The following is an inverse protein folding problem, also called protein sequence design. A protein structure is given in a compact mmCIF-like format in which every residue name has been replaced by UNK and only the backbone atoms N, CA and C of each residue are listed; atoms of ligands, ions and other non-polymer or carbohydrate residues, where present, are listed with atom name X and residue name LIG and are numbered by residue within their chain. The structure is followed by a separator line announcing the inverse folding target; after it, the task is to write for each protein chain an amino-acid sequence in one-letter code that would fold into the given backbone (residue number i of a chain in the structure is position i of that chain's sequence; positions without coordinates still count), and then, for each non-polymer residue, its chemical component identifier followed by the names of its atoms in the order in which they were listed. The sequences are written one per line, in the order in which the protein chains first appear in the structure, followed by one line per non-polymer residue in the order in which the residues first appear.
data_IF_341923056143
#
_entry.id   IF_341923056143
#
_cell.length_a   1.000
_cell.length_b   1.000
_cell.length_c   1.000
_cell.angle_alpha   90.00
_cell.angle_beta   90.00
_cell.angle_gamma   90.00
#
_symmetry.space_group_name_H-M   'P 1'
#
loop_
_entity.id
_entity.type
_entity.pdbx_description
1 polymer ?
#
# COMPACT_ATOMS: atom_id res chain seq x y z
N UNK A 1 -17.68 -3.21 5.41
CA UNK A 1 -16.55 -3.42 6.78
C UNK A 1 -16.17 -1.83 7.61
N UNK A 2 -16.31 -1.64 8.66
CA UNK A 2 -16.23 -0.46 9.21
C UNK A 2 -14.67 -0.26 9.84
N UNK A 3 -14.43 1.11 9.68
CA UNK A 3 -12.98 1.76 10.29
C UNK A 3 -12.33 1.25 11.70
N UNK A 4 -14.18 1.86 12.37
CA UNK A 4 -14.27 1.59 13.86
C UNK A 4 -14.25 0.74 14.49
N UNK A 5 -12.86 0.43 15.32
CA UNK A 5 -12.39 -1.40 16.07
C UNK A 5 -11.44 -1.87 15.17
N UNK A 6 -11.58 -1.80 13.50
CA UNK A 6 -10.48 -2.47 12.61
C UNK A 6 -9.30 -2.85 12.96
N UNK A 7 -8.51 -3.92 12.94
CA UNK A 7 -7.45 -3.98 13.20
C UNK A 7 -6.57 -3.74 11.63
N UNK A 8 -5.63 -2.65 11.25
CA UNK A 8 -5.21 -2.85 10.30
C UNK A 8 -3.30 -2.56 10.29
N UNK A 9 -3.01 -3.75 9.14
CA UNK A 9 -1.70 -3.07 8.67
C UNK A 9 -1.32 -2.62 7.85
N UNK A 10 -0.65 -1.68 7.69
CA UNK A 10 -0.05 -0.82 6.68
C UNK A 10 1.70 -0.82 6.70
N UNK A 11 1.84 -1.22 5.43
CA UNK A 11 3.08 -1.24 4.88
C UNK A 11 3.34 0.45 4.42
N UNK A 12 4.91 0.46 4.50
CA UNK A 12 5.66 1.38 4.43
C UNK A 12 4.73 3.14 4.47
N UNK A 13 4.36 2.84 5.91
CA UNK A 13 3.28 3.82 6.64
C UNK A 13 3.86 5.00 7.23
N UNK A 14 5.34 5.11 7.22
CA UNK A 14 5.96 6.36 7.90
C UNK A 14 5.63 7.94 7.84
N UNK A 15 5.46 7.54 6.20
CA UNK A 15 5.24 8.84 5.29
C UNK A 15 4.33 8.43 3.96
N UNK A 16 4.02 9.87 3.55
CA UNK A 16 3.31 10.17 2.17
C UNK A 16 2.15 9.22 2.30
N UNK A 17 1.55 8.56 1.29
CA UNK A 17 0.28 7.71 1.01
C UNK A 17 -0.25 6.66 2.16
N UNK A 18 0.90 5.94 3.05
CA UNK A 18 0.95 5.13 3.92
C UNK A 18 0.63 6.11 5.08
N UNK A 19 1.14 7.25 5.33
CA UNK A 19 0.95 8.11 6.66
C UNK A 19 -0.66 8.62 6.79
N UNK A 20 -1.10 8.81 5.19
CA UNK A 20 -2.25 9.60 5.31
C UNK A 20 -3.65 7.89 5.42
N UNK A 21 -3.22 6.40 4.71
CA UNK A 21 -3.76 5.98 5.46
C UNK A 21 -3.73 5.50 6.62
N UNK A 22 -2.81 5.49 7.28
CA UNK A 22 -2.39 5.41 8.84
C UNK A 22 -3.47 6.61 9.86
N UNK A 23 -3.26 7.07 9.07
CA UNK A 23 -4.27 8.49 10.10
C UNK A 23 -5.73 8.23 9.93
N UNK A 24 -6.16 7.98 8.70
CA UNK A 24 -7.43 7.91 8.42
C UNK A 24 -7.94 6.32 9.37
N UNK A 25 -6.93 5.52 9.86
CA UNK A 25 -6.91 4.55 10.47
C UNK A 25 -7.33 5.05 11.84
N UNK A 26 -6.75 6.08 12.19
CA UNK A 26 -6.23 6.64 14.08
C UNK A 26 -7.78 6.94 13.99
N UNK A 27 -7.66 7.99 13.23
CA UNK A 27 -8.62 8.98 13.38
C UNK A 27 -10.32 8.58 13.28
N UNK A 28 -10.08 7.55 12.73
CA UNK A 28 -11.67 6.72 12.45
C UNK A 28 -11.67 5.67 13.71
N UNK A 29 -11.07 5.66 14.66
CA UNK A 29 -11.69 4.99 15.94
C UNK A 29 -10.60 3.32 15.66
N UNK A 30 -9.98 3.43 14.29
CA UNK A 30 -9.47 2.06 13.85
C UNK A 30 -8.03 1.80 14.91
N UNK A 31 -7.71 0.56 15.24
CA UNK A 31 -6.19 -0.12 15.33
C UNK A 31 -5.21 -0.14 14.12
N UNK A 32 -4.06 0.30 14.22
CA UNK A 32 -2.88 0.01 13.49
C UNK A 32 -1.61 -0.31 13.48
N UNK A 33 -0.97 -0.92 12.69
CA UNK A 33 0.47 -1.21 12.74
C UNK A 33 1.13 -0.62 11.80
N UNK A 34 1.71 0.61 12.02
CA UNK A 34 2.79 1.25 11.16
C UNK A 34 4.18 0.65 10.80
N UNK A 35 4.66 0.59 9.53
CA UNK A 35 5.79 -0.30 9.29
C UNK A 35 6.60 0.43 8.23
N UNK A 36 7.91 0.68 8.82
CA UNK A 36 8.86 0.57 7.79
C UNK A 36 10.14 -0.29 7.95
N UNK A 37 10.78 0.07 6.84
CA UNK A 37 11.78 -1.11 6.07
C UNK A 37 12.97 -1.20 7.38
N UNK A 38 13.26 -0.69 7.98
CA UNK A 38 13.86 -0.38 9.39
C UNK A 38 13.76 0.22 10.68
N UNK A 39 14.35 -0.13 11.65
CA UNK A 39 13.69 0.56 13.08
C UNK A 39 14.33 2.22 12.71
N UNK A 40 13.14 3.19 13.47
CA UNK A 40 14.12 4.55 13.48
C UNK A 40 12.83 5.32 14.44
N UNK A 41 13.76 6.41 15.06
CA UNK A 41 12.85 7.22 16.05
C UNK A 41 11.83 7.79 15.60
N UNK A 42 11.75 8.36 13.90
CA UNK A 42 10.88 8.62 12.97
C UNK A 42 9.80 7.81 12.63
N UNK A 43 9.85 6.59 12.90
CA UNK A 43 8.72 5.56 12.83
C UNK A 43 8.07 5.62 14.47
N UNK A 44 9.00 5.59 15.61
CA UNK A 44 8.41 5.67 16.60
C UNK A 44 7.65 7.16 17.02
N UNK A 45 7.96 8.02 16.84
CA UNK A 45 7.17 9.37 16.92
C UNK A 45 6.08 9.26 16.02
N UNK A 46 6.22 8.89 14.82
CA UNK A 46 4.77 8.57 14.19
C UNK A 46 3.75 7.90 14.68
N UNK A 47 3.64 6.89 15.30
CA UNK A 47 3.57 5.87 16.02
C UNK A 47 3.17 6.66 17.18
N UNK A 48 3.69 6.94 18.00
CA UNK A 48 3.07 7.89 19.24
C UNK A 48 2.19 9.10 19.04
N UNK A 49 2.31 9.38 17.73
CA UNK A 49 1.51 11.12 17.52
C UNK A 49 0.46 10.91 16.78
N UNK A 50 -0.14 9.37 16.26
CA UNK A 50 -1.04 8.79 15.46
C UNK A 50 -1.94 8.06 16.70
N UNK A 51 -1.26 7.66 17.59
CA UNK A 51 -2.31 6.83 18.83
C UNK A 51 -1.85 6.69 20.14
N UNK A 52 -1.73 8.29 21.04
CA UNK A 52 -0.89 8.57 22.31
C UNK A 52 -1.66 7.24 23.02
N UNK A 53 -2.72 6.22 23.27
CA UNK A 53 -3.78 5.44 23.59
C UNK A 53 -3.27 4.19 23.27
N UNK A 54 -2.48 3.99 22.54
CA UNK A 54 -1.76 2.42 21.87
C UNK A 54 -2.65 1.86 21.35
N UNK A 55 -3.84 2.32 20.61
CA UNK A 55 -3.81 2.19 19.28
C UNK A 55 -3.36 2.10 18.18
N UNK A 56 -1.65 2.54 17.96
CA UNK A 56 -0.83 2.66 16.86
C UNK A 56 -0.18 1.75 17.99
N UNK A 57 0.71 0.70 16.64
CA UNK A 57 2.14 0.00 17.55
C UNK A 57 3.14 0.71 15.74
N UNK A 58 4.19 0.72 16.30
CA UNK A 58 5.76 0.85 15.30
C UNK A 58 5.71 -0.67 15.25
N UNK A 59 6.21 -1.30 13.55
CA UNK A 59 6.55 -2.26 13.49
C UNK A 59 7.76 -2.60 12.39
N UNK A 60 8.65 -2.52 12.84
CA UNK A 60 9.90 -2.56 11.53
C UNK A 60 10.27 -3.62 10.84
N UNK A 61 10.50 -3.84 9.51
CA UNK A 61 10.68 -4.96 8.77
C UNK A 61 10.52 -4.98 6.76
N UNK A 62 11.88 -5.37 6.51
CA UNK A 62 11.77 -5.22 5.14
C UNK A 62 10.71 -5.82 4.42
N UNK A 63 9.88 -5.30 3.50
CA UNK A 63 8.52 -6.42 3.14
C UNK A 63 9.11 -7.52 1.88
N UNK A 64 10.29 -7.22 1.67
CA UNK A 64 11.18 -7.97 0.93
C UNK A 64 11.56 -9.57 1.13
N UNK A 65 11.47 -9.24 2.60
CA UNK A 65 12.27 -10.30 3.58
C UNK A 65 10.73 -11.28 4.32
N UNK A 66 10.86 -12.35 3.80
CA UNK A 66 9.65 -13.21 4.22
C UNK A 66 9.58 -13.50 5.82
N UNK A 67 10.64 -13.87 6.60
CA UNK A 67 10.52 -13.53 8.11
C UNK A 67 10.65 -12.27 8.44
N UNK A 68 10.81 -11.21 8.34
CA UNK A 68 10.34 -10.04 8.32
C UNK A 68 8.71 -9.50 8.74
N UNK A 69 8.71 -10.04 7.47
CA UNK A 69 6.72 -10.46 7.28
C UNK A 69 5.88 -10.68 8.07
N UNK A 70 6.16 -11.84 8.56
CA UNK A 70 5.67 -13.20 9.28
C UNK A 70 6.32 -12.16 10.99
N UNK A 71 7.07 -11.57 10.95
CA UNK A 71 7.89 -10.86 12.63
C UNK A 71 6.27 -9.59 12.73
N UNK A 72 5.86 -8.64 11.85
CA UNK A 72 5.09 -7.80 11.71
C UNK A 72 3.46 -8.34 11.45
N UNK A 73 3.28 -9.29 11.52
CA UNK A 73 2.23 -10.08 11.34
C UNK A 73 1.56 -10.88 12.55
N UNK A 74 2.55 -11.04 13.15
CA UNK A 74 3.07 -11.71 14.48
C UNK A 74 2.47 -10.88 15.42
N UNK A 75 3.49 -9.65 15.51
CA UNK A 75 3.59 -8.86 16.67
C UNK A 75 2.18 -8.08 16.65
N UNK A 76 1.56 -7.72 15.78
CA UNK A 76 0.33 -7.29 15.27
C UNK A 76 -1.23 -8.22 15.64
N UNK A 77 -0.80 -9.39 15.52
CA UNK A 77 -2.01 -10.13 16.30
C UNK A 77 -1.39 -10.52 17.40
N UNK A 78 -0.24 -10.45 18.36
CA UNK A 78 -0.39 -10.57 19.26
C UNK A 78 -0.76 -9.15 20.16
N UNK A 79 -0.77 -7.86 19.62
CA UNK A 79 -1.06 -6.96 20.14
C UNK A 79 -2.98 -6.51 20.10
N UNK A 80 -3.03 -7.12 18.88
CA UNK A 80 -4.61 -6.66 18.94
C UNK A 80 -5.44 -7.89 18.78
N UNK A 81 -4.97 -8.77 19.24
CA UNK A 81 -5.81 -10.46 18.75
C UNK A 81 -6.37 -10.35 17.51
N UNK A 82 -6.31 -10.04 16.55
CA UNK A 82 -6.59 -10.03 15.13
C UNK A 82 -5.79 -8.87 14.06
N UNK A 83 -6.00 -9.52 12.74
CA UNK A 83 -6.19 -8.99 11.89
C UNK A 83 -7.28 -8.28 10.62
N UNK A 84 -7.88 -7.42 10.49
CA UNK A 84 -9.05 -7.80 9.38
C UNK A 84 -8.71 -6.74 8.10
N UNK A 85 -7.58 -5.93 8.14
CA UNK A 85 -7.46 -5.28 6.89
C UNK A 85 -5.99 -5.25 6.66
N UNK A 86 -5.57 -5.75 5.75
CA UNK A 86 -4.02 -5.42 5.42
C UNK A 86 -4.16 -4.49 3.84
N UNK A 87 -2.88 -3.18 3.90
CA UNK A 87 -3.05 -2.30 3.05
C UNK A 87 -1.76 -2.42 2.45
N UNK A 88 -1.12 -3.13 1.63
CA UNK A 88 0.01 -3.42 0.61
C UNK A 88 0.70 -1.87 0.27
N UNK A 89 1.31 -0.71 1.22
CA UNK A 89 1.53 0.07 0.43
C UNK A 89 3.19 0.41 -0.01
N UNK A 90 4.19 -0.12 0.72
CA UNK A 90 5.41 0.41 0.88
C UNK A 90 5.68 -0.27 -0.22
N UNK A 91 7.05 0.71 -1.13
CA UNK A 91 7.36 1.34 -2.15
C UNK A 91 8.44 1.53 -2.49
N UNK A 92 9.07 1.67 -3.46
CA UNK A 92 10.45 1.67 -4.02
C UNK A 92 9.77 2.72 -5.42
N UNK A 93 10.73 4.07 -5.81
CA UNK A 93 10.71 4.89 -7.37
C UNK A 93 12.14 4.77 -7.61
N UNK A 94 11.59 4.82 -9.06
CA UNK A 94 13.01 5.12 -9.86
C UNK A 94 13.06 5.48 -10.97
N UNK A 95 13.87 6.46 -12.01
CA UNK A 95 13.74 6.49 -13.71
C UNK A 95 14.79 5.66 -14.30
N UNK A 96 14.94 4.80 -14.76
CA UNK A 96 16.36 4.11 -15.47
C UNK A 96 15.18 3.60 -16.98
N UNK A 97 16.52 3.82 -17.95
CA UNK A 97 16.37 3.69 -19.57
C UNK A 97 16.45 1.86 -19.25
N UNK A 98 16.11 1.27 -20.12
CA UNK A 98 15.78 0.06 -19.99
C UNK A 98 17.57 -1.01 -20.30
N UNK A 99 18.44 0.12 -21.35
CA UNK A 99 19.61 0.41 -21.67
C UNK A 99 20.20 0.38 -20.62
N UNK A 100 19.92 0.92 -19.33
CA UNK A 100 20.94 1.07 -18.56
C UNK A 100 20.83 0.39 -17.31
N UNK A 101 19.43 -0.14 -17.08
CA UNK A 101 18.69 -1.17 -16.14
C UNK A 101 19.82 -2.31 -16.12
N UNK A 102 20.26 -2.41 -14.64
CA UNK A 102 20.78 -3.72 -14.22
C UNK A 102 20.17 -4.15 -13.46
N UNK A 103 20.53 -5.66 -13.41
CA UNK A 103 19.64 -6.87 -13.01
C UNK A 103 19.29 -6.29 -11.50
N UNK A 104 19.85 -5.77 -10.67
CA UNK A 104 19.41 -5.34 -9.60
C UNK A 104 18.33 -4.62 -9.56
N UNK A 105 18.29 -3.15 -9.93
CA UNK A 105 17.30 -2.52 -10.25
C UNK A 105 15.70 -2.92 -10.27
N UNK A 106 15.99 -3.94 -11.66
CA UNK A 106 14.44 -4.48 -11.47
C UNK A 106 13.99 -5.74 -10.04
N UNK A 107 14.86 -6.21 -10.24
CA UNK A 107 15.22 -7.26 -9.23
C UNK A 107 14.26 -6.27 -7.44
N UNK A 108 14.92 -5.47 -7.13
CA UNK A 108 14.80 -4.50 -6.21
C UNK A 108 13.30 -3.74 -6.31
N UNK A 109 12.43 -3.90 -7.70
CA UNK A 109 11.52 -3.28 -7.80
C UNK A 109 10.32 -4.20 -7.26
N UNK A 110 10.69 -5.57 -8.53
CA UNK A 110 9.93 -6.79 -7.67
C UNK A 110 10.29 -7.21 -6.69
N UNK A 111 10.95 -7.30 -5.77
CA UNK A 111 11.10 -7.42 -4.89
C UNK A 111 10.47 -7.06 -3.73
N UNK A 112 10.24 -5.29 -3.51
CA UNK A 112 9.30 -4.61 -2.72
C UNK A 112 7.86 -4.53 -3.06
N UNK A 113 7.39 -4.34 -4.28
CA UNK A 113 6.08 -4.46 -4.61
C UNK A 113 5.19 -5.15 -4.88
N UNK A 114 6.01 -6.78 -5.17
CA UNK A 114 5.51 -7.95 -5.58
C UNK A 114 5.44 -8.92 -4.96
N UNK A 115 6.49 -9.38 -4.23
CA UNK A 115 7.26 -10.01 -3.12
C UNK A 115 6.93 -9.69 -1.81
N UNK A 116 6.92 -8.27 -1.39
CA UNK A 116 6.06 -7.63 -0.47
C UNK A 116 5.31 -7.81 -0.44
N UNK A 117 4.11 -7.60 -1.27
CA UNK A 117 2.84 -7.97 -1.00
C UNK A 117 2.41 -9.49 -0.57
N UNK A 118 3.33 -10.05 -1.73
CA UNK A 118 2.79 -11.33 -1.09
C UNK A 118 3.27 -12.11 -0.03
N UNK A 119 4.67 -11.85 -0.11
CA UNK A 119 5.00 -12.15 2.23
C UNK A 119 3.80 -11.50 3.13
N UNK A 120 3.26 -10.48 2.40
CA UNK A 120 2.19 -10.00 3.90
C UNK A 120 1.28 -10.75 3.51
N UNK A 121 0.32 -10.95 2.34
CA UNK A 121 -0.35 -11.76 2.18
C UNK A 121 -0.72 -13.30 2.80
N UNK A 122 0.71 -13.89 2.38
CA UNK A 122 0.94 -15.02 2.93
C UNK A 122 0.66 -15.48 4.15
N UNK A 123 1.25 -14.06 5.30
CA UNK A 123 1.29 -14.54 6.61
C UNK A 123 -0.47 -14.43 7.37
N UNK A 124 -0.78 -12.80 6.26
CA UNK A 124 -2.23 -12.52 7.20
C UNK A 124 -3.22 -13.32 6.30
N UNK A 125 -3.43 -13.88 5.70
CA UNK A 125 -4.35 -14.58 4.75
C UNK A 125 -4.73 -15.71 5.92
N UNK A 126 -3.88 -16.89 6.53
CA UNK A 126 -4.57 -17.84 6.39
C UNK A 126 -5.20 -17.11 8.64
N UNK A 127 -4.92 -15.90 9.09
CA UNK A 127 -5.60 -15.98 10.03
C UNK A 127 -6.77 -14.99 9.46
N UNK A 128 -6.77 -14.10 8.56
CA UNK A 128 -8.74 -13.83 7.87
C UNK A 128 -9.04 -14.86 7.43
N UNK A 129 -8.76 -16.35 7.00
CA UNK A 129 -9.43 -17.32 6.28
C UNK A 129 -10.23 -17.80 7.74
N UNK A 130 -9.50 -18.29 8.62
CA UNK A 130 -10.36 -18.30 10.06
C UNK A 130 -11.37 -18.12 10.35
N UNK A 131 -11.34 -16.48 10.04
CA UNK A 131 -12.37 -15.99 10.69
C UNK A 131 -13.15 -15.47 9.63
N UNK A 132 -13.31 -16.07 8.17
CA UNK A 132 -14.11 -15.80 6.95
C UNK A 132 -14.27 -14.17 6.95
N UNK A 133 -13.00 -13.49 6.98
CA UNK A 133 -13.55 -11.85 7.20
C UNK A 133 -12.15 -11.41 6.90
N UNK A 134 -11.84 -10.69 5.80
CA UNK A 134 -10.74 -9.63 5.86
C UNK A 134 -11.15 -8.59 4.76
N UNK A 135 -9.91 -7.82 4.25
CA UNK A 135 -9.84 -6.90 3.23
C UNK A 135 -8.12 -6.62 2.79
N UNK A 136 -7.59 -6.59 1.80
CA UNK A 136 -6.89 -6.79 1.16
C UNK A 136 -7.10 -5.55 0.12
N UNK A 137 -5.79 -4.15 0.37
CA UNK A 137 -5.83 -3.47 -0.22
C UNK A 137 -4.29 -3.17 -0.99
N UNK A 138 -4.18 -3.35 -1.98
CA UNK A 138 -2.98 -2.98 -2.67
C UNK A 138 -2.99 -2.01 -3.44
N UNK A 139 -2.04 -0.91 -3.28
CA UNK A 139 -1.75 0.42 -3.56
C UNK A 139 -0.82 -0.13 -4.80
N UNK A 140 -1.23 -0.13 -6.12
CA UNK A 140 -0.51 -0.16 -7.13
C UNK A 140 -0.22 1.25 -7.86
N UNK A 141 -0.49 1.24 -9.29
CA UNK A 141 -0.57 2.63 -9.80
C UNK A 141 -1.00 2.95 -11.29
N UNK A 142 -1.61 3.73 -11.72
CA UNK A 142 -1.96 4.09 -13.07
C UNK A 142 -0.63 4.27 -13.91
N UNK A 143 0.18 4.18 -13.78
CA UNK A 143 1.66 3.79 -14.32
C UNK A 143 1.66 2.20 -14.82
N UNK A 144 0.82 1.24 -14.50
CA UNK A 144 0.61 -0.20 -14.61
C UNK A 144 0.13 -0.25 -15.86
N UNK A 145 -0.76 0.69 -16.39
CA UNK A 145 -1.84 0.80 -17.86
C UNK A 145 -1.34 1.80 -18.81
N UNK A 146 -0.73 3.13 -18.04
CA UNK A 146 -0.56 4.24 -18.82
C UNK A 146 0.77 4.97 -18.27
N UNK A 147 1.80 4.23 -18.74
CA UNK A 147 3.20 4.69 -18.26
C UNK A 147 3.38 6.22 -19.26
N UNK A 148 3.49 7.36 -18.39
CA UNK A 148 3.60 8.86 -18.88
C UNK A 148 5.24 9.14 -19.38
N UNK A 149 5.82 8.23 -19.70
CA UNK A 149 7.04 8.11 -20.43
C UNK A 149 8.50 6.93 -19.96
N UNK A 150 9.02 7.45 -20.79
CA UNK A 150 10.15 6.45 -21.01
C UNK A 150 10.92 6.27 -19.23
N UNK A 151 11.58 5.17 -19.09
CA UNK A 151 12.66 4.93 -17.57
C UNK A 151 12.05 4.05 -17.11
N UNK A 152 10.65 3.72 -17.12
CA UNK A 152 9.47 3.17 -15.73
C UNK A 152 9.24 1.56 -16.04
N UNK A 153 10.17 1.02 -17.21
CA UNK A 153 9.76 -0.23 -17.60
C UNK A 153 9.62 -1.27 -16.22
N UNK A 154 10.09 -1.15 -15.17
CA UNK A 154 10.69 -1.94 -14.26
C UNK A 154 9.41 -1.58 -13.14
N UNK A 155 9.40 -0.40 -12.70
CA UNK A 155 8.16 0.19 -12.67
C UNK A 155 6.67 -0.43 -12.30
N UNK A 156 6.40 -0.18 -13.81
CA UNK A 156 5.18 -0.11 -14.51
C UNK A 156 4.81 -1.33 -14.41
N UNK A 157 5.90 -2.56 -15.05
CA UNK A 157 6.07 -4.12 -14.89
C UNK A 157 5.85 -4.87 -13.38
N UNK A 158 6.31 -4.22 -11.95
CA UNK A 158 6.01 -4.34 -11.01
C UNK A 158 4.66 -3.98 -10.40
N UNK A 159 3.83 -2.84 -10.65
CA UNK A 159 2.51 -2.14 -10.58
C UNK A 159 1.36 -3.10 -11.14
N UNK A 160 1.57 -3.26 -12.78
CA UNK A 160 1.19 -4.38 -13.21
C UNK A 160 0.74 -5.83 -12.60
N UNK A 161 2.10 -6.32 -12.39
CA UNK A 161 1.75 -7.91 -11.72
C UNK A 161 1.03 -7.70 -10.47
N UNK A 162 0.80 -6.60 -9.32
CA UNK A 162 -0.04 -6.36 -8.43
C UNK A 162 -1.02 -6.20 -8.87
N UNK A 163 -1.80 -5.47 -9.59
CA UNK A 163 -3.03 -5.59 -10.26
C UNK A 163 -3.15 -7.01 -10.60
N UNK A 164 -2.34 -7.94 -11.17
CA UNK A 164 -2.68 -9.72 -11.56
C UNK A 164 -2.88 -9.93 -10.13
N UNK A 165 -2.50 -9.83 -9.12
CA UNK A 165 -2.03 -10.59 -8.46
C UNK A 165 -3.43 -10.05 -7.35
N UNK A 166 -4.04 -8.73 -7.54
CA UNK A 166 -4.77 -8.34 -6.94
C UNK A 166 -6.39 -8.58 -7.42
N UNK A 167 -6.51 -9.28 -8.52
CA UNK A 167 -7.72 -9.63 -9.13
C UNK A 167 -7.53 -11.25 -9.10
N UNK A 168 -6.13 -11.76 -9.31
CA UNK A 168 -6.13 -13.07 -9.39
C UNK A 168 -6.53 -13.97 -7.76
N UNK A 169 -6.16 -13.34 -6.87
CA UNK A 169 -6.36 -13.67 -5.25
C UNK A 169 -7.70 -12.89 -4.67
N UNK A 170 -8.02 -11.79 -5.22
CA UNK A 170 -9.82 -11.22 -4.97
C UNK A 170 -10.64 -12.84 -5.11
N UNK A 171 -10.20 -13.38 -6.94
CA UNK A 171 -11.08 -14.16 -7.16
C UNK A 171 -10.89 -15.37 -6.17
N UNK A 172 -9.94 -16.08 -5.90
CA UNK A 172 -9.59 -16.96 -5.19
C UNK A 172 -10.45 -17.12 -3.59
N UNK A 173 -10.30 -15.88 -2.93
CA UNK A 173 -10.51 -15.71 -1.47
C UNK A 173 -12.15 -15.30 -1.05
N UNK A 174 -12.38 -15.00 -2.06
CA UNK A 174 -14.03 -14.51 -2.27
C UNK A 174 -15.29 -15.08 -1.35
N UNK A 175 -14.64 -16.63 -1.57
CA UNK A 175 -15.74 -17.42 -1.27
C UNK A 175 -15.10 -17.92 0.43
N UNK A 176 -14.38 -17.52 1.12
CA UNK A 176 -13.33 -17.45 2.36
C UNK A 176 -14.00 -15.96 3.15
N UNK A 177 -15.12 -15.41 2.18
CA UNK A 177 -14.94 -13.54 3.06
C UNK A 177 -14.27 -12.83 3.37
N UNK A 178 -13.17 -13.10 2.05
CA UNK A 178 -11.98 -12.09 2.35
C UNK A 178 -12.04 -11.41 0.82
N UNK A 179 -12.31 -9.95 0.72
CA UNK A 179 -12.21 -8.75 -0.36
C UNK A 179 -10.37 -8.85 -0.62
N UNK A 180 -10.07 -8.70 -1.95
CA UNK A 180 -8.66 -8.00 -2.55
C UNK A 180 -9.41 -6.76 -3.44
N UNK A 181 -8.32 -5.79 -3.26
CA UNK A 181 -8.99 -4.57 -3.92
C UNK A 181 -7.51 -3.72 -4.57
N UNK A 182 -7.57 -3.77 -5.56
CA UNK A 182 -6.48 -1.84 -6.02
C UNK A 182 -6.89 -0.77 -6.18
N UNK A 183 -5.99 -0.46 -5.39
CA UNK A 183 -5.87 1.23 -5.43
C UNK A 183 -4.69 2.00 -6.34
N UNK A 184 -4.98 2.22 -7.82
CA UNK A 184 -3.71 3.28 -8.26
C UNK A 184 -3.84 4.23 -8.68
N UNK A 185 -2.67 5.27 -8.13
CA UNK A 185 -3.23 6.70 -8.01
C UNK A 185 -2.48 6.82 -8.75
N UNK A 186 -2.87 8.34 -9.60
CA UNK A 186 -2.30 9.13 -10.36
C UNK A 186 -1.10 9.80 -9.90
N UNK A 187 -0.69 11.31 -10.26
CA UNK A 187 0.75 12.00 -9.56
C UNK A 187 0.05 12.35 -7.83
N UNK A 188 0.42 11.89 -7.00
CA UNK A 188 0.31 12.52 -5.37
C UNK A 188 1.54 12.93 -4.96
N UNK A 189 1.04 13.81 -4.31
CA UNK A 189 1.76 14.98 -4.00
C UNK A 189 2.68 14.03 -2.68
N UNK A 190 3.75 13.61 -2.61
CA UNK A 190 4.24 12.77 -1.80
C UNK A 190 6.51 13.39 -2.21
N UNK A 191 6.92 13.20 -0.94
CA UNK A 191 8.37 13.28 -0.86
C UNK A 191 9.30 12.27 -2.12
N UNK A 192 8.34 10.89 -2.38
CA UNK A 192 8.96 10.31 -3.49
C UNK A 192 8.58 10.94 -4.81
N UNK A 193 7.88 11.47 -5.08
CA UNK A 193 6.98 11.91 -5.92
C UNK A 193 7.78 13.35 -6.55
N UNK A 194 7.93 14.13 -5.67
CA UNK A 194 8.67 15.37 -5.40
C UNK A 194 10.08 15.30 -5.88
N UNK A 195 10.91 14.59 -5.36
CA UNK A 195 12.40 13.83 -5.46
C UNK A 195 12.34 13.55 -7.17
N UNK A 196 11.57 12.29 -7.04
CA UNK A 196 12.07 11.02 -7.99
C UNK A 196 11.37 11.30 -9.47
N UNK A 197 10.14 12.37 -9.78
CA UNK A 197 9.92 12.58 -10.67
C UNK A 197 10.34 14.48 -11.55
N UNK A 198 11.12 14.20 -12.22
CA UNK A 198 11.94 14.99 -13.18
C UNK A 198 10.78 16.04 -13.75
N UNK A 199 10.89 17.39 -13.99
CA UNK A 199 10.17 18.44 -14.87
C UNK A 199 8.35 18.54 -14.12
N UNK A 200 8.22 18.06 -12.89
CA UNK A 200 7.14 18.00 -12.02
C UNK A 200 5.68 19.16 -12.38
N UNK A 201 6.49 20.31 -12.68
CA UNK A 201 5.34 21.20 -13.59
C UNK A 201 5.10 20.89 -14.59
N UNK A 202 5.47 20.49 -15.28
CA UNK A 202 4.68 19.98 -17.31
C UNK A 202 4.29 18.65 -16.92
N UNK A 203 4.96 17.88 -15.45
CA UNK A 203 4.15 16.31 -15.25
C UNK A 203 2.55 16.41 -14.55
N UNK A 204 2.36 17.81 -13.77
CA UNK A 204 1.14 18.28 -12.85
C UNK A 204 0.93 18.91 -14.55
N UNK A 205 0.44 19.60 -15.57
CA UNK A 205 0.12 20.06 -16.66
C UNK A 205 -0.39 19.05 -17.41
N UNK A 206 -0.04 17.75 -17.32
CA UNK A 206 -1.18 16.38 -17.65
C UNK A 206 -2.18 16.20 -17.51
N UNK A 207 -2.30 16.57 -16.38
CA UNK A 207 -3.13 15.81 -14.97
C UNK A 207 -4.67 16.97 -15.13
N UNK A 208 -5.75 16.55 -16.19
CA UNK A 208 -6.20 17.39 -16.36
C UNK A 208 -7.77 18.17 -14.74
N UNK A 209 -7.52 17.66 -13.64
CA UNK A 209 -8.01 18.68 -12.56
C UNK A 209 -6.69 19.69 -12.19
N UNK A 210 -5.54 19.70 -13.02
CA UNK A 210 -4.25 20.80 -13.11
C UNK A 210 -3.57 20.72 -11.23
N UNK A 211 -4.01 19.56 -11.10
CA UNK A 211 -2.43 19.48 -9.74
C UNK A 211 -2.65 17.85 -9.42
N UNK A 212 -1.66 17.48 -8.29
CA UNK A 212 -1.67 16.12 -7.89
C UNK A 212 -2.72 15.94 -6.68
N UNK A 213 -3.16 14.64 -6.38
CA UNK A 213 -3.48 14.33 -5.84
C UNK A 213 -3.02 14.39 -4.43
N UNK A 214 -3.49 14.67 -2.92
CA UNK A 214 -3.10 14.81 -1.59
C UNK A 214 -3.10 13.56 -1.39
N UNK A 215 -2.29 13.18 -0.77
CA UNK A 215 -2.38 11.62 0.34
C UNK A 215 -3.06 11.30 0.82
N UNK A 216 -4.58 12.21 1.51
CA UNK A 216 -5.41 11.97 1.90
C UNK A 216 -6.81 11.49 1.49
N UNK A 217 -6.59 12.37 -0.13
CA UNK A 217 -7.52 12.13 -1.28
C UNK A 217 -7.50 10.16 -1.81
N UNK A 218 -6.39 9.55 -1.62
CA UNK A 218 -5.94 8.81 -1.84
C UNK A 218 -6.74 7.03 -1.20
N UNK A 219 -6.46 8.30 0.70
CA UNK A 219 -6.51 7.53 2.09
C UNK A 219 -7.89 7.56 1.66
N UNK A 220 -8.54 7.86 1.05
CA UNK A 220 -10.21 8.23 1.53
C UNK A 220 -10.82 6.99 0.25
N UNK A 221 -9.59 6.80 -0.78
CA UNK A 221 -10.22 5.82 -1.79
C UNK A 221 -10.07 4.62 -1.16
N UNK A 222 -9.14 4.10 -0.12
CA UNK A 222 -8.93 3.21 0.28
C UNK A 222 -10.11 3.14 1.70
N UNK A 223 -10.41 3.72 2.09
CA UNK A 223 -11.69 3.95 3.46
C UNK A 223 -12.77 3.02 2.64
N UNK A 224 -12.76 3.93 1.05
CA UNK A 224 -14.41 3.39 0.34
C UNK A 224 -14.19 1.99 -0.33
N UNK A 225 -13.26 1.13 -0.30
CA UNK A 225 -12.82 0.36 -0.75
C UNK A 225 -12.86 -1.00 0.60
N UNK A 226 -12.46 -0.24 1.46
CA UNK A 226 -12.71 -0.96 2.49
C UNK A 226 -14.46 -1.00 2.89
N UNK A 227 -14.88 -0.17 3.19
CA UNK A 227 -16.36 0.64 3.52
C UNK A 227 -17.39 -0.24 2.30
N UNK A 228 -16.70 -0.35 1.08
CA UNK A 228 -17.76 -1.19 -0.12
C UNK A 228 -17.74 -2.67 0.01
N UNK A 229 -18.97 -3.16 0.32
CA UNK A 229 -18.88 -4.70 0.38
C UNK A 229 -18.69 -5.40 -0.43
N UNK A 230 -19.26 -4.91 -1.62
CA UNK A 230 -19.37 -5.51 -2.65
C UNK A 230 -18.11 -5.43 -3.84
N UNK A 231 -17.44 -4.70 -3.52
CA UNK A 231 -16.16 -4.28 -4.10
C UNK A 231 -15.17 -5.39 -3.89
N UNK A 232 -14.12 -6.38 -4.79
CA UNK A 232 -13.27 -7.32 -4.70
C UNK A 232 -12.60 -7.84 -6.51
N UNK A 233 -11.53 -7.97 -6.42
CA UNK A 233 -11.11 -8.68 -7.65
C UNK A 233 -10.82 -7.31 -8.60
N UNK A 234 -11.10 -5.92 -8.03
CA UNK A 234 -11.30 -4.84 -8.96
C UNK A 234 -9.75 -3.83 -8.61
N UNK A 235 -9.52 -2.83 -9.46
CA UNK A 235 -8.70 -2.11 -9.10
C UNK A 235 -9.63 -0.42 -9.46
N UNK A 236 -9.29 0.16 -8.06
CA UNK A 236 -9.78 1.94 -8.58
C UNK A 236 -8.76 2.55 -8.80
N UNK A 237 -8.87 3.46 -10.06
CA UNK A 237 -7.97 4.43 -10.67
C UNK A 237 -8.23 5.68 -9.93
N UNK A 238 -7.40 6.62 -9.46
CA UNK A 238 -7.49 7.94 -8.69
C UNK A 238 -6.60 8.93 -9.24
N UNK A 239 -6.79 9.42 -10.68
CA UNK A 239 -5.83 10.07 -11.51
C UNK A 239 -6.34 11.36 -11.87
N UNK A 240 -6.70 12.08 -11.11
CA UNK A 240 -7.53 13.29 -11.74
C UNK A 240 -7.54 13.54 -12.97
N UNK A 241 -7.73 12.38 -13.71
CA UNK A 241 -8.15 12.11 -15.32
C UNK A 241 -7.65 11.94 -16.25
N UNK A 242 -5.83 11.82 -15.59
CA UNK A 242 -5.02 11.40 -16.14
C UNK A 242 -4.95 9.79 -16.50
#
# INVERSE_FOLDING_TARGET
MEIRDSVAIVTGSSRGIGLAIASMFAEGGGRVAINASKESDTLHRVAKALGPDGRVIATAGDVGDFEACRKIVDTTADRFGRIDILVNNAGVFGLKRTVEMEPRDWETMFRVHVFGAFNMIRHVLPLMTKRKRGVIVNIASFVAVRPPGPGRVHYASAKAALSGLTRALGLEVAADGIRVVGIAPGLTDTEIVRKGVPNLTERMSRVPLGRMARPEEIAHTVRYAIENEFLTAETVYVTGGE
#
